data_IF_678673104588
#
_entry.id   IF_678673104588
#
_cell.length_a   1.000
_cell.length_b   1.000
_cell.length_c   1.000
_cell.angle_alpha   90.00
_cell.angle_beta   90.00
_cell.angle_gamma   90.00
#
_symmetry.space_group_name_H-M   'P 1'
#
loop_
_entity.id
_entity.type
_entity.pdbx_description
1 polymer ?
#
# COMPACT_ATOMS: atom_id res chain seq x y z
N UNK A 1 -49.70 -12.75 30.92
CA UNK A 1 -49.01 -12.15 31.99
C UNK A 1 -47.56 -12.16 30.97
N UNK A 2 -47.09 -10.92 31.06
CA UNK A 2 -45.30 -10.96 30.98
C UNK A 2 -45.09 -10.85 29.41
N UNK A 3 -45.54 -10.17 28.69
CA UNK A 3 -44.77 -9.57 27.47
C UNK A 3 -43.07 -8.93 28.46
N UNK A 4 -42.07 -9.04 27.18
CA UNK A 4 -41.23 -7.84 27.48
C UNK A 4 -40.33 -7.66 26.24
N UNK A 5 -40.36 -6.49 26.48
CA UNK A 5 -39.92 -5.50 25.32
C UNK A 5 -38.53 -5.79 24.95
N UNK A 6 -37.68 -4.38 24.46
CA UNK A 6 -37.41 -4.69 22.68
C UNK A 6 -35.62 -4.28 22.87
N UNK A 7 -34.94 -4.03 21.95
CA UNK A 7 -33.78 -3.83 22.02
C UNK A 7 -32.55 -4.71 21.86
N UNK A 8 -32.71 -5.38 20.19
CA UNK A 8 -31.07 -5.53 20.00
C UNK A 8 -30.98 -4.51 19.42
N UNK A 9 -29.32 -3.42 20.02
CA UNK A 9 -29.24 -2.25 20.16
C UNK A 9 -28.07 -2.43 18.86
N UNK A 10 -28.54 -1.41 17.75
CA UNK A 10 -27.59 -0.54 17.25
C UNK A 10 -26.31 -0.31 18.09
N UNK A 11 -25.75 -1.62 17.63
CA UNK A 11 -24.26 -1.82 17.79
C UNK A 11 -22.90 -1.70 16.95
N UNK A 12 -23.88 -1.41 15.29
CA UNK A 12 -22.87 -1.71 14.28
C UNK A 12 -22.09 -0.29 13.01
N UNK A 13 -21.85 0.33 14.18
CA UNK A 13 -20.99 1.55 13.10
C UNK A 13 -20.24 1.99 13.87
N UNK A 14 -18.87 1.24 14.81
CA UNK A 14 -17.92 2.17 14.43
C UNK A 14 -16.53 0.87 14.60
N UNK A 15 -16.53 0.60 13.37
CA UNK A 15 -15.28 0.25 12.44
C UNK A 15 -14.39 1.51 11.97
N UNK A 16 -13.42 2.43 12.90
CA UNK A 16 -12.98 2.82 12.50
C UNK A 16 -11.64 1.93 11.83
N UNK A 17 -11.77 2.18 10.52
CA UNK A 17 -10.65 1.29 9.61
C UNK A 17 -9.35 1.77 9.18
N UNK A 18 -8.69 1.98 10.47
CA UNK A 18 -7.34 2.34 10.34
C UNK A 18 -6.48 1.11 9.83
N UNK A 19 -6.49 1.26 8.24
CA UNK A 19 -5.23 -0.27 7.76
C UNK A 19 -4.11 -0.06 8.51
N UNK A 20 -3.18 -0.77 8.35
CA UNK A 20 -1.85 -1.06 8.95
C UNK A 20 -0.76 -0.81 7.90
N UNK A 21 0.35 -0.43 7.56
CA UNK A 21 1.25 -0.10 6.63
C UNK A 21 1.16 -0.86 5.94
N UNK A 22 0.91 -1.07 4.25
CA UNK A 22 0.80 -2.44 3.56
C UNK A 22 2.07 -2.85 3.57
N UNK A 23 3.45 -2.03 3.63
CA UNK A 23 5.09 -1.87 2.95
C UNK A 23 5.67 -3.20 3.75
N UNK A 24 5.37 -4.67 2.99
CA UNK A 24 5.83 -5.65 3.19
C UNK A 24 7.56 -5.60 2.85
N UNK A 25 8.35 -4.47 2.64
CA UNK A 25 9.61 -4.93 2.12
C UNK A 25 9.84 -3.60 2.83
N UNK A 26 11.53 -3.38 3.49
CA UNK A 26 12.28 -2.22 3.60
C UNK A 26 13.11 -2.38 1.99
N UNK A 27 13.20 -1.20 0.89
CA UNK A 27 14.39 -1.19 0.23
C UNK A 27 14.90 0.18 0.10
N UNK A 28 16.20 0.09 -0.01
CA UNK A 28 16.86 1.39 -0.18
C UNK A 28 16.68 2.03 -1.37
N UNK A 29 16.55 3.59 -1.20
CA UNK A 29 15.63 4.54 -2.00
C UNK A 29 15.94 4.84 -3.40
N UNK A 30 17.27 4.54 -3.62
CA UNK A 30 18.27 4.64 -4.64
C UNK A 30 18.01 3.15 -5.10
N UNK A 31 17.91 2.59 -4.92
CA UNK A 31 17.46 1.38 -5.67
C UNK A 31 15.71 1.01 -6.18
N UNK A 32 14.87 1.35 -5.25
CA UNK A 32 13.27 2.10 -5.70
C UNK A 32 13.48 3.18 -7.22
N UNK A 33 14.20 4.19 -7.46
CA UNK A 33 14.14 5.44 -8.00
C UNK A 33 14.73 4.59 -9.14
N UNK A 34 15.72 3.85 -9.52
CA UNK A 34 16.72 3.10 -10.87
C UNK A 34 15.94 2.22 -11.19
N UNK A 35 14.85 1.50 -10.54
CA UNK A 35 14.01 0.02 -10.92
C UNK A 35 12.77 0.43 -11.59
N UNK A 36 12.17 1.72 -10.36
CA UNK A 36 10.55 2.10 -11.20
C UNK A 36 11.00 3.46 -12.10
N UNK A 37 10.55 3.56 -13.36
CA UNK A 37 10.35 4.36 -14.47
C UNK A 37 9.07 4.60 -14.87
N UNK A 38 8.29 5.95 -14.61
CA UNK A 38 7.04 5.71 -15.11
C UNK A 38 6.94 5.59 -16.22
N UNK A 39 6.03 5.11 -16.87
CA UNK A 39 5.52 4.90 -18.74
C UNK A 39 7.09 3.61 -19.13
N UNK A 40 7.46 3.35 -18.21
CA UNK A 40 9.00 2.57 -19.04
C UNK A 40 8.44 0.91 -18.33
N UNK A 41 8.94 1.27 -17.07
CA UNK A 41 8.66 -0.10 -15.69
C UNK A 41 7.75 -0.85 -16.06
N UNK A 42 8.21 -2.01 -15.95
CA UNK A 42 6.62 -3.16 -15.98
C UNK A 42 7.09 -4.08 -14.42
N UNK A 43 5.26 -4.21 -14.15
CA UNK A 43 5.21 -4.94 -13.08
C UNK A 43 6.21 -6.24 -12.99
N UNK A 44 6.39 -7.07 -14.12
CA UNK A 44 7.51 -8.40 -14.22
C UNK A 44 9.01 -7.53 -13.72
N UNK A 45 9.15 -6.62 -14.31
CA UNK A 45 10.61 -5.92 -14.24
C UNK A 45 10.84 -5.72 -12.77
N UNK A 46 9.72 -4.87 -12.07
CA UNK A 46 9.60 -4.06 -10.00
C UNK A 46 9.75 -5.30 -9.32
N UNK A 47 8.94 -6.52 -9.90
CA UNK A 47 9.21 -7.33 -9.21
C UNK A 47 10.77 -8.46 -9.53
N UNK A 48 11.25 -8.57 -10.31
CA UNK A 48 12.92 -8.88 -10.60
C UNK A 48 13.54 -8.20 -9.49
N UNK A 49 13.37 -6.68 -9.67
CA UNK A 49 14.84 -6.01 -9.13
C UNK A 49 14.16 -5.85 -7.58
N UNK A 50 13.04 -5.92 -7.79
CA UNK A 50 12.78 -5.14 -5.77
C UNK A 50 12.17 -6.81 -5.22
N UNK A 51 11.79 -7.92 -5.63
CA UNK A 51 11.22 -8.59 -5.36
C UNK A 51 9.84 -8.64 -5.07
N UNK A 52 9.33 -9.35 -4.44
CA UNK A 52 7.18 -9.22 -3.79
C UNK A 52 7.08 -8.23 -2.84
N UNK A 53 6.12 -7.76 -3.25
CA UNK A 53 5.24 -6.64 -2.52
C UNK A 53 4.26 -7.23 -1.96
N UNK A 54 3.47 -6.47 -0.87
CA UNK A 54 2.17 -6.05 -0.64
C UNK A 54 1.20 -5.75 -1.95
N UNK A 55 0.83 -6.50 -2.75
CA UNK A 55 -0.33 -5.76 -3.95
C UNK A 55 -1.84 -5.94 -3.63
N UNK A 56 -2.20 -5.07 -3.70
CA UNK A 56 -4.33 -4.36 -3.89
C UNK A 56 -4.00 -4.52 -5.47
N UNK A 57 -5.01 -5.28 -5.83
CA UNK A 57 -5.44 -5.24 -6.84
C UNK A 57 -6.85 -4.81 -7.29
N UNK A 58 -7.50 -4.15 -7.95
CA UNK A 58 -8.45 -3.62 -8.33
C UNK A 58 -9.55 -4.64 -9.43
N UNK A 59 -10.85 -4.48 -9.39
CA UNK A 59 -11.39 -4.99 -10.91
C UNK A 59 -11.26 -4.14 -11.86
N UNK A 60 -10.70 -3.19 -11.93
CA UNK A 60 -10.03 -2.78 -13.02
C UNK A 60 -8.95 -2.92 -13.67
N UNK A 61 -8.74 -3.94 -13.23
CA UNK A 61 -6.80 -4.18 -13.58
C UNK A 61 -5.56 -3.38 -12.84
N UNK A 62 -5.65 -2.26 -12.63
CA UNK A 62 -5.10 -1.50 -11.64
C UNK A 62 -4.34 -2.00 -10.63
N UNK A 63 -2.97 -2.21 -10.42
CA UNK A 63 -2.67 -2.89 -9.01
C UNK A 63 -1.48 -1.65 -8.28
N UNK A 64 -2.24 -1.66 -7.14
CA UNK A 64 -1.14 -0.56 -6.20
C UNK A 64 -0.15 -1.93 -5.43
N UNK A 65 1.26 -1.66 -5.40
CA UNK A 65 2.31 -2.35 -5.07
C UNK A 65 3.02 -0.93 -3.81
N UNK A 66 3.46 -1.58 -2.75
CA UNK A 66 3.55 -0.60 -1.91
C UNK A 66 5.30 -0.97 -0.70
N UNK A 67 6.09 -0.14 -0.99
CA UNK A 67 7.94 -0.69 -0.05
C UNK A 67 8.05 0.45 0.67
N UNK A 68 8.66 0.15 1.49
CA UNK A 68 9.03 1.07 2.70
C UNK A 68 11.04 1.23 2.55
N UNK A 69 11.04 2.43 2.52
CA UNK A 69 12.48 2.79 2.73
C UNK A 69 13.38 3.03 3.95
N UNK A 70 14.50 3.67 3.95
CA UNK A 70 14.91 3.96 5.42
C UNK A 70 15.02 5.36 5.70
N UNK A 71 14.34 6.16 6.13
CA UNK A 71 14.96 7.51 6.74
C UNK A 71 15.90 7.94 7.81
N UNK A 72 17.11 7.67 8.16
CA UNK A 72 17.43 7.89 9.24
C UNK A 72 17.46 6.56 10.19
N UNK A 73 17.71 6.74 11.16
CA UNK A 73 18.16 6.04 12.49
C UNK A 73 16.44 4.80 12.67
N UNK A 74 15.54 5.89 12.55
CA UNK A 74 14.47 5.25 13.54
C UNK A 74 13.15 5.49 12.45
N UNK A 75 13.33 6.22 11.34
CA UNK A 75 12.45 6.72 10.53
C UNK A 75 12.40 5.76 9.25
N UNK A 76 11.11 6.04 8.66
CA UNK A 76 10.59 5.09 7.06
C UNK A 76 10.00 5.87 6.62
N UNK A 77 9.72 5.77 5.18
CA UNK A 77 9.02 6.39 4.03
C UNK A 77 8.55 5.01 3.36
N UNK A 78 7.20 5.25 3.11
CA UNK A 78 6.85 4.63 1.67
C UNK A 78 6.88 4.99 0.32
N UNK A 79 7.08 3.90 -0.41
CA UNK A 79 7.00 4.24 -2.28
C UNK A 79 6.16 3.85 -2.36
N UNK A 80 4.85 3.74 -3.20
CA UNK A 80 3.84 3.37 -3.46
C UNK A 80 3.65 3.63 -4.99
N UNK A 81 3.52 2.71 -5.80
CA UNK A 81 3.31 2.34 -7.40
C UNK A 81 2.51 2.02 -7.74
N UNK A 82 1.77 2.47 -8.44
CA UNK A 82 0.46 2.31 -9.06
C UNK A 82 0.78 1.67 -10.59
N UNK A 83 0.14 0.35 -11.10
CA UNK A 83 0.07 -0.36 -12.10
C UNK A 83 -1.25 -0.04 -13.00
N UNK A 84 -1.02 0.38 -14.40
CA UNK A 84 -1.90 -0.18 -15.05
C UNK A 84 -2.85 -0.98 -15.46
N UNK A 85 -3.85 -1.73 -16.30
CA UNK A 85 -4.03 -2.75 -16.64
C UNK A 85 -3.02 -3.44 -17.15
N UNK A 86 -2.30 -2.97 -18.19
CA UNK A 86 -1.06 -3.10 -19.01
C UNK A 86 0.09 -3.60 -17.78
N UNK A 87 -0.26 -3.84 -16.76
CA UNK A 87 0.92 -4.03 -16.05
C UNK A 87 2.06 -3.20 -16.32
N UNK A 88 2.18 -1.49 -16.96
CA UNK A 88 3.13 -0.77 -16.93
C UNK A 88 2.70 0.59 -15.64
N UNK A 89 4.16 0.59 -15.05
CA UNK A 89 4.14 1.63 -14.08
C UNK A 89 3.41 2.98 -13.96
N UNK A 90 2.10 3.31 -13.99
CA UNK A 90 1.12 4.46 -14.36
C UNK A 90 1.84 5.69 -13.56
N UNK A 91 1.99 5.05 -12.15
CA UNK A 91 2.25 6.82 -11.38
C UNK A 91 3.40 6.22 -10.31
N UNK A 92 3.82 6.76 -9.33
CA UNK A 92 4.38 6.84 -7.84
C UNK A 92 4.44 7.88 -6.94
N UNK A 93 4.07 7.55 -5.39
CA UNK A 93 3.67 8.22 -4.66
C UNK A 93 5.14 7.99 -3.55
N UNK A 94 5.06 8.97 -3.08
CA UNK A 94 6.60 8.79 -2.06
C UNK A 94 5.33 9.53 -0.95
N UNK A 95 5.46 8.96 0.44
CA UNK A 95 5.20 9.21 1.77
C UNK A 95 6.15 9.26 2.74
N UNK A 96 6.34 10.03 3.45
CA UNK A 96 7.45 10.15 4.63
C UNK A 96 6.51 10.11 6.18
N UNK A 97 6.85 9.54 6.94
CA UNK A 97 6.36 8.91 8.15
C UNK A 97 7.34 10.01 9.33
N UNK A 98 7.38 10.94 9.68
CA UNK A 98 8.34 11.67 10.70
C UNK A 98 7.72 10.67 12.18
N UNK A 99 8.79 9.94 12.80
CA UNK A 99 8.79 9.64 13.87
C UNK A 99 8.84 10.61 15.42
N UNK A 100 7.36 11.10 15.71
CA UNK A 100 7.66 12.46 15.71
C UNK A 100 8.27 11.85 17.59
#
# INVERSE_FOLDING_TARGET
MKNLLPILPLLMLAACGTRAPLAARTIPYATLEHNVIVGQSTRAQVLAALGPSTALVFDSGYQVWMYAYPLGSDGHGEYVILFDPDGRVKKTRRRESATD
#
